data_IF_748417122284
#
_entry.id   IF_748417122284
#
_cell.length_a   1.000
_cell.length_b   1.000
_cell.length_c   1.000
_cell.angle_alpha   90.00
_cell.angle_beta   90.00
_cell.angle_gamma   90.00
#
_symmetry.space_group_name_H-M   'P 1'
#
loop_
_entity.id
_entity.type
_entity.pdbx_description
1 polymer ?
#
# COMPACT_ATOMS: atom_id res chain seq x y z
N UNK A 1 4.73 -23.88 10.54
CA UNK A 1 3.11 -22.99 10.93
C UNK A 1 3.94 -21.63 10.99
N UNK A 2 4.93 -20.88 11.80
CA UNK A 2 5.57 -20.03 11.72
C UNK A 2 6.11 -19.38 10.07
N UNK A 3 6.73 -20.30 9.71
CA UNK A 3 7.39 -20.12 8.44
C UNK A 3 5.71 -19.12 7.05
N UNK A 4 4.69 -19.74 7.79
CA UNK A 4 3.71 -19.10 6.82
C UNK A 4 3.60 -17.32 7.06
N UNK A 5 3.60 -17.59 8.40
CA UNK A 5 3.54 -16.32 9.36
C UNK A 5 5.01 -14.82 8.38
N UNK A 6 6.04 -15.74 8.64
CA UNK A 6 7.16 -15.11 8.24
C UNK A 6 6.87 -14.95 6.53
N UNK A 7 6.78 -15.80 5.96
CA UNK A 7 6.24 -15.92 4.56
C UNK A 7 5.65 -14.39 4.44
N UNK A 8 4.41 -14.16 5.27
CA UNK A 8 3.58 -13.54 4.52
C UNK A 8 3.90 -11.99 5.10
N UNK A 9 4.76 -12.00 6.16
CA UNK A 9 4.95 -10.71 6.49
C UNK A 9 6.21 -10.01 5.52
N UNK A 10 6.92 -10.42 5.66
CA UNK A 10 8.03 -10.04 3.94
C UNK A 10 7.24 -9.79 2.57
N UNK A 11 6.30 -10.50 2.56
CA UNK A 11 5.83 -10.47 1.03
C UNK A 11 5.38 -9.80 0.90
N UNK A 12 4.19 -9.58 2.07
CA UNK A 12 3.14 -8.31 1.91
C UNK A 12 3.97 -6.71 1.87
N UNK A 13 5.44 -6.40 2.04
CA UNK A 13 5.35 -4.82 1.53
C UNK A 13 6.21 -5.25 0.43
N UNK A 14 6.88 -6.60 -0.26
CA UNK A 14 7.51 -6.32 -1.51
C UNK A 14 6.22 -6.60 -2.45
N UNK A 15 5.13 -7.14 -2.29
CA UNK A 15 3.93 -7.12 -3.55
C UNK A 15 3.32 -6.19 -3.45
N UNK A 16 3.40 -5.27 -2.24
CA UNK A 16 2.95 -3.36 -2.13
C UNK A 16 3.84 -2.87 -3.07
N UNK A 17 4.85 -2.92 -3.21
CA UNK A 17 5.85 -2.47 -3.62
C UNK A 17 5.63 -2.30 -5.17
N UNK A 18 4.94 -4.00 -5.31
CA UNK A 18 4.46 -4.09 -6.93
C UNK A 18 3.77 -3.93 -7.38
N UNK A 19 2.36 -3.50 -6.61
CA UNK A 19 1.39 -3.10 -7.21
C UNK A 19 1.28 -1.83 -7.14
N UNK A 20 2.12 -1.25 -6.45
CA UNK A 20 2.50 0.76 -6.45
C UNK A 20 2.78 1.09 -8.09
N UNK A 21 3.48 0.36 -8.73
CA UNK A 21 3.68 1.00 -10.13
C UNK A 21 2.82 0.77 -10.73
N UNK A 22 1.58 -0.35 -11.45
CA UNK A 22 0.75 -0.36 -11.97
C UNK A 22 -0.41 0.35 -11.63
N UNK A 23 -0.53 0.89 -10.21
CA UNK A 23 -1.38 2.14 -9.84
C UNK A 23 -0.97 3.66 -10.34
N UNK A 24 0.15 3.61 -9.89
CA UNK A 24 0.72 4.87 -10.42
C UNK A 24 0.78 4.89 -11.86
N UNK A 25 1.02 3.98 -12.44
CA UNK A 25 0.55 3.73 -14.08
C UNK A 25 -0.42 4.14 -14.53
N UNK A 26 -1.63 3.31 -13.98
CA UNK A 26 -3.15 3.58 -14.38
C UNK A 26 -3.72 5.24 -13.96
N UNK A 27 -3.30 6.06 -12.45
CA UNK A 27 -3.58 6.94 -12.62
C UNK A 27 -3.43 8.08 -13.52
N UNK A 28 -1.94 7.43 -13.94
CA UNK A 28 -1.57 8.71 -15.18
C UNK A 28 -1.66 8.34 -16.56
N UNK A 29 -2.29 7.16 -17.09
CA UNK A 29 -3.09 6.84 -17.72
C UNK A 29 -4.55 7.04 -17.98
N UNK A 30 -5.36 7.34 -17.26
CA UNK A 30 -6.59 7.76 -16.67
C UNK A 30 -6.64 9.13 -16.83
N UNK A 31 -5.61 9.91 -16.06
CA UNK A 31 -5.45 11.33 -16.39
C UNK A 31 -5.36 12.30 -18.30
N UNK A 32 -4.70 11.12 -19.22
CA UNK A 32 -4.47 11.45 -20.29
C UNK A 32 -5.76 11.08 -20.80
N UNK A 33 -6.78 10.14 -20.85
CA UNK A 33 -7.60 9.80 -21.02
C UNK A 33 -8.47 10.38 -20.69
N UNK A 34 -9.15 11.04 -19.45
CA UNK A 34 -9.34 11.94 -19.21
C UNK A 34 -8.99 13.43 -20.11
N UNK A 35 -8.32 13.76 -20.44
CA UNK A 35 -7.66 15.83 -20.62
C UNK A 35 -8.00 15.20 -22.69
N UNK A 36 -7.96 13.75 -23.18
CA UNK A 36 -7.89 13.57 -24.54
C UNK A 36 -9.79 13.08 -25.06
N UNK A 37 -10.52 13.38 -23.58
CA UNK A 37 -11.93 13.49 -24.11
C UNK A 37 -12.45 15.04 -23.64
N UNK A 38 -11.76 16.39 -23.35
CA UNK A 38 -11.95 17.41 -23.55
C UNK A 38 -12.29 17.82 -22.05
N UNK A 39 -12.42 16.90 -21.30
CA UNK A 39 -12.29 17.45 -19.89
C UNK A 39 -11.37 18.45 -19.16
N UNK A 40 -11.36 19.48 -19.37
CA UNK A 40 -10.39 20.69 -18.38
C UNK A 40 -10.30 20.28 -17.28
N UNK A 41 -10.69 19.34 -16.15
CA UNK A 41 -10.49 18.76 -15.11
C UNK A 41 -9.08 17.33 -15.23
N UNK A 42 -8.75 16.88 -16.17
CA UNK A 42 -8.00 16.28 -16.51
C UNK A 42 -6.62 16.09 -15.57
N UNK A 43 -6.11 17.35 -14.96
CA UNK A 43 -5.36 17.57 -14.16
C UNK A 43 -5.23 17.03 -12.79
N UNK A 44 -6.54 17.00 -11.98
CA UNK A 44 -7.06 16.66 -10.91
C UNK A 44 -6.86 14.82 -10.49
N UNK A 45 -6.91 14.40 -11.67
CA UNK A 45 -6.64 13.04 -11.16
C UNK A 45 -5.10 12.76 -11.61
N UNK A 46 -4.39 13.82 -11.77
CA UNK A 46 -2.69 13.37 -11.56
C UNK A 46 -2.33 13.72 -10.16
N UNK A 47 -3.22 14.79 -9.32
CA UNK A 47 -2.59 14.98 -8.21
C UNK A 47 -3.47 14.35 -7.16
N UNK A 48 -4.84 14.03 -7.51
CA UNK A 48 -5.59 13.25 -6.01
C UNK A 48 -5.24 11.97 -6.81
N UNK A 49 -5.14 11.40 -8.07
CA UNK A 49 -4.84 9.65 -8.28
C UNK A 49 -3.89 9.61 -7.73
N UNK A 50 -2.26 10.30 -7.32
CA UNK A 50 -1.13 9.87 -6.84
C UNK A 50 -0.98 9.99 -5.18
N UNK A 51 -1.72 11.57 -5.09
CA UNK A 51 -1.85 11.47 -3.45
C UNK A 51 -2.98 10.10 -2.86
N UNK A 52 -3.64 9.52 -3.66
CA UNK A 52 -4.78 8.13 -3.14
C UNK A 52 -3.72 7.40 -3.22
N UNK A 53 -3.32 6.49 -4.46
CA UNK A 53 -2.23 5.61 -4.63
C UNK A 53 -1.49 6.12 -2.99
N UNK A 54 -0.63 6.89 -2.56
CA UNK A 54 0.39 6.90 -2.07
C UNK A 54 -0.43 6.82 -0.35
N UNK A 55 -1.59 7.27 0.24
CA UNK A 55 -2.11 7.36 1.36
C UNK A 55 -2.96 5.97 1.56
N UNK A 56 -3.21 4.96 0.20
CA UNK A 56 -3.77 3.80 0.47
C UNK A 56 -2.45 2.44 0.30
N UNK A 57 -1.45 2.79 0.09
CA UNK A 57 -0.12 2.15 0.08
C UNK A 57 0.75 2.12 1.19
N UNK A 58 0.84 3.81 1.94
CA UNK A 58 1.12 4.03 2.86
C UNK A 58 0.79 3.22 4.24
N UNK A 59 -1.08 3.49 4.30
CA UNK A 59 -1.67 3.03 5.30
C UNK A 59 -1.48 1.35 5.47
N UNK A 60 -1.86 0.77 3.95
CA UNK A 60 -1.13 -0.47 4.39
C UNK A 60 0.30 -0.70 4.67
N UNK A 61 0.76 -0.39 4.71
CA UNK A 61 2.14 -0.65 5.29
C UNK A 61 2.42 -0.49 6.95
N UNK A 62 2.09 0.73 7.00
CA UNK A 62 1.94 1.16 8.95
C UNK A 62 0.72 0.12 9.22
N UNK A 63 -0.30 -0.40 8.85
CA UNK A 63 -1.32 -1.44 9.69
C UNK A 63 -0.60 -2.51 9.42
N UNK A 64 0.48 -3.12 8.75
CA UNK A 64 1.26 -4.44 8.60
C UNK A 64 2.25 -4.42 9.79
N UNK A 65 2.87 -3.22 9.77
CA UNK A 65 3.71 -2.60 11.08
C UNK A 65 3.34 -2.72 12.40
N UNK A 66 2.25 -2.18 12.38
CA UNK A 66 1.40 -2.31 13.61
C UNK A 66 0.92 -3.75 14.08
N UNK A 67 0.51 -4.68 12.98
CA UNK A 67 0.51 -6.10 13.67
C UNK A 67 1.86 -6.69 13.90
N UNK A 68 2.55 -6.55 13.18
CA UNK A 68 4.09 -6.31 13.22
C UNK A 68 4.32 -6.68 14.78
N UNK A 69 4.31 -5.44 15.30
CA UNK A 69 4.90 -5.12 16.86
C UNK A 69 4.00 -5.61 17.99
N UNK A 70 2.54 -5.52 17.71
CA UNK A 70 2.05 -6.32 18.54
C UNK A 70 1.64 -7.60 18.69
N UNK A 71 2.24 -8.58 17.75
CA UNK A 71 2.92 -9.88 17.87
C UNK A 71 4.37 -9.69 19.18
N UNK A 72 4.81 -9.27 19.28
CA UNK A 72 6.44 -9.30 20.02
C UNK A 72 5.95 -9.22 21.38
N UNK A 73 5.05 -7.76 21.29
CA UNK A 73 4.24 -7.98 22.84
C UNK A 73 3.62 -9.07 23.41
N UNK A 74 2.90 -9.92 22.80
CA UNK A 74 2.25 -11.34 23.14
C UNK A 74 3.27 -11.86 23.53
N UNK A 75 3.93 -12.36 22.87
CA UNK A 75 5.27 -13.29 23.14
C UNK A 75 5.92 -12.91 24.57
N UNK A 76 6.51 -11.70 24.80
CA UNK A 76 7.25 -11.29 25.98
C UNK A 76 5.77 -10.93 27.24
N UNK A 77 4.95 -11.13 27.01
CA UNK A 77 3.92 -11.28 27.93
C UNK A 77 4.03 -12.81 28.32
N UNK A 78 4.08 -13.62 27.17
CA UNK A 78 3.85 -15.27 27.67
C UNK A 78 5.54 -15.46 28.16
N UNK A 79 6.17 -14.85 28.25
CA UNK A 79 7.70 -15.42 28.60
C UNK A 79 8.50 -15.16 29.86
N UNK A 80 7.48 -14.49 30.98
CA UNK A 80 7.25 -13.84 31.99
C UNK A 80 6.27 -14.40 32.80
N UNK A 81 5.80 -15.11 32.32
CA UNK A 81 4.57 -15.91 33.42
C UNK A 81 5.19 -17.64 33.00
#
# INVERSE_FOLDING_TARGET
>A
MLDYLLFRKMIAPVLLKILFWPALAASIYYSIWLIRNGLTIGWVPLIVGSLFVRVIFEGMLLLFSINDRLGYLTDFSRSAS
#
